data_IF_740398610984
#
_entry.id   IF_740398610984
#
_cell.length_a   1.000
_cell.length_b   1.000
_cell.length_c   1.000
_cell.angle_alpha   90.00
_cell.angle_beta   90.00
_cell.angle_gamma   90.00
#
_symmetry.space_group_name_H-M   'P 1'
#
loop_
_entity.id
_entity.type
_entity.pdbx_description
1 polymer ?
#
# COMPACT_ATOMS: atom_id res chain seq x y z
N UNK A 1 -37.72 6.35 -1.24
CA UNK A 1 -37.07 5.20 -1.21
C UNK A 1 -35.52 4.66 -1.61
N UNK A 2 -35.08 5.37 -2.66
CA UNK A 2 -33.53 5.27 -3.70
C UNK A 2 -32.57 5.86 -2.75
N UNK A 3 -32.92 6.84 -2.51
CA UNK A 3 -32.16 7.94 -1.88
C UNK A 3 -31.62 7.84 0.11
N UNK A 4 -32.54 7.19 0.74
CA UNK A 4 -32.39 6.68 2.22
C UNK A 4 -31.42 5.87 2.15
N UNK A 5 -31.75 4.82 1.18
CA UNK A 5 -30.72 3.69 1.35
C UNK A 5 -28.84 3.88 0.59
N UNK A 6 -29.08 4.81 -0.64
CA UNK A 6 -27.96 5.17 -0.86
C UNK A 6 -27.14 6.23 0.44
N UNK A 7 -28.08 6.98 1.28
CA UNK A 7 -27.40 7.78 2.35
C UNK A 7 -27.29 6.75 3.32
N UNK A 8 -27.93 5.78 3.59
CA UNK A 8 -27.12 4.31 4.92
C UNK A 8 -26.09 3.90 4.43
N UNK A 9 -25.58 3.55 2.89
CA UNK A 9 -24.55 2.69 2.36
C UNK A 9 -23.74 3.73 3.16
N UNK A 10 -23.68 5.38 2.41
CA UNK A 10 -22.40 6.30 2.03
C UNK A 10 -22.37 6.40 3.94
N UNK A 11 -22.95 6.68 4.77
CA UNK A 11 -22.44 6.57 6.25
C UNK A 11 -22.21 5.17 6.82
N UNK A 12 -22.66 4.20 6.59
CA UNK A 12 -21.92 2.74 6.79
C UNK A 12 -20.31 2.78 6.41
N UNK A 13 -20.12 3.48 5.52
CA UNK A 13 -18.67 3.20 4.62
C UNK A 13 -17.91 4.38 5.04
N UNK A 14 -18.55 5.23 5.19
CA UNK A 14 -17.68 6.28 6.26
C UNK A 14 -17.36 6.12 7.70
N UNK A 15 -18.07 5.43 8.30
CA UNK A 15 -17.96 4.90 9.61
C UNK A 15 -16.72 3.73 9.69
N UNK A 16 -17.10 3.11 8.12
CA UNK A 16 -15.98 2.01 8.65
C UNK A 16 -14.41 2.54 8.17
N UNK A 17 -14.40 3.77 7.35
CA UNK A 17 -12.95 4.42 6.97
C UNK A 17 -12.99 5.33 8.44
N UNK A 18 -13.93 5.76 9.17
CA UNK A 18 -12.87 6.73 10.25
C UNK A 18 -12.73 5.62 11.28
N UNK A 19 -13.43 3.93 11.41
CA UNK A 19 -13.12 2.92 12.29
C UNK A 19 -11.50 2.52 11.90
N UNK A 20 -11.16 2.37 10.77
CA UNK A 20 -9.35 2.17 10.20
C UNK A 20 -8.56 2.95 10.25
N UNK A 21 -9.25 4.47 10.58
CA UNK A 21 -7.93 5.68 10.66
C UNK A 21 -8.00 5.42 11.82
N UNK A 22 -9.00 5.40 12.98
CA UNK A 22 -8.70 5.32 14.40
C UNK A 22 -7.65 4.27 15.08
N UNK A 23 -8.14 3.10 14.41
CA UNK A 23 -7.43 1.99 15.01
C UNK A 23 -5.89 1.95 14.33
N UNK A 24 -5.32 2.60 12.70
CA UNK A 24 -4.49 2.57 12.03
C UNK A 24 -3.59 3.74 13.12
N UNK A 25 -4.37 4.75 13.45
CA UNK A 25 -3.51 5.86 14.51
C UNK A 25 -3.53 5.99 15.55
N UNK A 26 -4.73 5.31 16.16
CA UNK A 26 -4.37 4.96 17.59
C UNK A 26 -5.30 6.05 18.15
N UNK A 27 -6.26 6.26 17.20
CA UNK A 27 -7.13 7.90 17.62
C UNK A 27 -8.33 7.36 18.26
N UNK A 28 -9.31 8.49 18.81
CA UNK A 28 -10.57 8.08 18.97
C UNK A 28 -11.30 8.32 17.73
N UNK A 29 -12.77 7.37 17.33
CA UNK A 29 -13.41 8.16 15.98
C UNK A 29 -13.66 9.36 16.14
N UNK A 30 -14.01 9.97 17.41
CA UNK A 30 -14.03 11.27 17.89
C UNK A 30 -13.40 12.59 16.76
N UNK A 31 -11.89 11.79 17.24
CA UNK A 31 -10.80 12.78 17.05
C UNK A 31 -10.41 12.94 15.52
N UNK A 32 -10.57 11.61 15.10
CA UNK A 32 -10.84 11.01 13.49
C UNK A 32 -11.79 11.81 12.96
N UNK A 33 -13.42 11.63 13.38
CA UNK A 33 -14.02 12.52 12.61
C UNK A 33 -14.00 14.21 12.38
N UNK A 34 -13.46 14.87 13.46
CA UNK A 34 -12.92 15.96 14.10
C UNK A 34 -11.53 16.65 12.82
N UNK A 35 -11.20 15.69 12.50
CA UNK A 35 -10.13 16.29 11.00
C UNK A 35 -10.15 15.52 10.11
N UNK A 36 -11.39 14.94 9.91
CA UNK A 36 -12.15 13.92 8.82
C UNK A 36 -13.36 14.98 8.05
N UNK A 37 -14.01 14.68 7.07
CA UNK A 37 -15.05 15.11 6.51
C UNK A 37 -15.09 15.87 5.24
N UNK A 38 -14.40 15.21 4.55
CA UNK A 38 -13.44 15.27 3.28
C UNK A 38 -12.86 16.32 3.24
N UNK A 39 -11.86 17.21 4.69
CA UNK A 39 -11.01 18.25 4.55
C UNK A 39 -9.32 17.63 4.01
N UNK A 40 -9.12 18.56 3.03
CA UNK A 40 -7.33 18.46 2.41
C UNK A 40 -6.31 18.62 3.09
N UNK A 41 -5.25 18.11 3.28
CA UNK A 41 -4.22 18.30 4.63
C UNK A 41 -3.14 18.56 3.53
N UNK A 42 -2.16 19.62 3.12
CA UNK A 42 -0.82 20.17 3.43
C UNK A 42 0.44 18.52 4.12
N UNK A 43 0.66 18.08 4.06
CA UNK A 43 1.92 17.26 4.86
C UNK A 43 1.93 17.81 5.83
N UNK A 44 2.63 18.94 6.16
CA UNK A 44 2.83 20.37 7.19
C UNK A 44 1.52 19.53 8.50
N UNK A 45 0.69 20.09 7.85
CA UNK A 45 -0.69 20.13 8.70
C UNK A 45 -1.51 18.73 8.83
N UNK A 46 -0.96 17.43 7.98
CA UNK A 46 -1.54 16.67 8.47
C UNK A 46 -0.40 15.85 9.88
N UNK A 47 0.56 16.02 9.55
CA UNK A 47 1.53 16.00 10.82
C UNK A 47 1.17 16.57 12.17
N UNK A 48 0.54 18.00 11.79
CA UNK A 48 0.00 18.47 13.10
C UNK A 48 -1.35 17.66 13.65
N UNK A 49 -1.97 17.16 12.81
CA UNK A 49 -3.95 16.63 12.68
C UNK A 49 -3.00 14.93 12.93
N UNK A 50 -2.36 14.76 13.72
CA UNK A 50 -1.36 13.33 13.81
C UNK A 50 -1.96 12.24 12.54
N UNK A 51 -2.15 12.68 11.16
CA UNK A 51 -2.47 12.45 10.48
C UNK A 51 -1.25 11.41 9.50
N UNK A 52 0.03 11.90 9.71
CA UNK A 52 1.21 11.60 8.77
C UNK A 52 2.44 11.82 10.19
N UNK A 53 2.96 10.64 10.21
CA UNK A 53 4.28 10.39 11.28
C UNK A 53 5.48 11.38 10.74
N UNK A 54 5.74 11.28 9.85
CA UNK A 54 7.16 12.17 9.44
C UNK A 54 7.30 12.84 8.04
N UNK A 55 7.57 13.75 8.04
CA UNK A 55 7.60 14.71 6.20
C UNK A 55 9.29 14.60 5.85
N UNK A 56 8.92 13.42 4.68
CA UNK A 56 10.06 13.28 3.88
C UNK A 56 10.28 13.17 2.71
N UNK A 57 11.17 11.98 2.24
CA UNK A 57 11.53 11.95 0.53
C UNK A 57 11.73 10.05 0.27
N UNK A 58 11.39 10.12 -0.57
CA UNK A 58 11.49 8.58 -1.00
C UNK A 58 12.61 7.97 0.11
N UNK A 59 13.94 8.14 -0.21
CA UNK A 59 15.02 7.13 0.62
C UNK A 59 14.75 7.12 1.94
N UNK A 60 14.37 8.46 2.70
CA UNK A 60 13.80 8.47 4.33
C UNK A 60 12.52 7.38 4.29
N UNK A 61 11.72 7.16 3.85
CA UNK A 61 10.68 6.20 3.63
C UNK A 61 11.35 4.76 3.09
N UNK A 62 12.37 4.72 2.06
CA UNK A 62 12.71 3.48 2.28
C UNK A 62 14.12 2.62 3.40
N UNK A 63 14.09 4.14 3.91
CA UNK A 63 15.58 3.47 5.24
C UNK A 63 14.27 3.26 6.60
N UNK A 64 12.43 3.79 6.68
CA UNK A 64 11.82 2.85 7.40
C UNK A 64 11.54 1.67 7.36
N UNK A 65 11.15 1.58 5.97
CA UNK A 65 10.63 0.00 5.73
C UNK A 65 12.30 -0.81 5.55
N UNK A 66 12.96 -0.63 5.57
CA UNK A 66 14.60 -1.40 5.89
C UNK A 66 14.09 -1.48 7.11
N UNK A 67 14.20 -0.71 8.65
CA UNK A 67 14.32 -0.77 9.50
C UNK A 67 13.19 -1.55 10.19
N UNK A 68 12.04 -1.54 9.98
CA UNK A 68 10.76 -2.11 10.00
C UNK A 68 11.04 -4.06 9.33
N UNK A 69 11.32 -3.70 8.72
CA UNK A 69 11.95 -5.18 7.63
C UNK A 69 12.80 -5.81 8.74
N UNK A 70 13.70 -5.76 9.63
CA UNK A 70 15.19 -5.71 10.22
C UNK A 70 16.11 -6.21 9.56
N UNK A 71 16.42 -5.78 8.25
CA UNK A 71 17.53 -5.35 7.41
C UNK A 71 18.39 -4.49 8.25
N UNK A 72 19.88 -5.15 7.78
CA UNK A 72 20.93 -3.98 8.39
C UNK A 72 21.00 -3.11 7.33
N UNK A 73 21.52 -2.16 7.74
CA UNK A 73 22.14 -0.82 7.31
C UNK A 73 23.31 -0.83 6.22
N UNK A 74 24.31 -2.01 6.64
CA UNK A 74 25.05 -2.48 5.45
C UNK A 74 25.18 -3.67 4.86
N UNK A 75 23.75 -3.64 4.38
CA UNK A 75 22.81 -5.37 3.68
C UNK A 75 22.89 -4.66 2.32
N UNK A 76 23.35 -5.03 1.50
CA UNK A 76 23.08 -4.96 -0.13
C UNK A 76 21.36 -4.88 -0.18
N UNK A 77 20.67 -3.67 -0.36
CA UNK A 77 19.35 -3.76 -1.03
C UNK A 77 18.99 -3.59 -2.66
N UNK A 78 18.74 -4.54 -3.80
CA UNK A 78 17.84 -3.81 -4.71
C UNK A 78 16.26 -3.40 -4.56
N UNK A 79 16.39 -2.29 -4.92
CA UNK A 79 15.09 -1.79 -5.11
C UNK A 79 14.48 -2.27 -6.54
N UNK A 80 12.94 -2.94 -6.35
CA UNK A 80 12.60 -3.24 -7.89
C UNK A 80 11.45 -2.59 -7.96
N UNK A 81 11.16 -1.41 -9.52
CA UNK A 81 10.03 -0.75 -9.86
C UNK A 81 9.38 -1.87 -10.39
N UNK A 82 8.09 -1.77 -9.97
CA UNK A 82 6.82 -2.75 -10.85
C UNK A 82 6.13 -1.54 -11.16
N UNK A 83 5.35 -1.60 -12.30
CA UNK A 83 6.00 -1.97 -13.51
C UNK A 83 6.90 -1.95 -13.81
N UNK A 84 8.18 -1.79 -14.20
CA UNK A 84 9.29 -1.42 -14.83
C UNK A 84 8.91 -0.41 -15.70
N UNK A 85 9.65 0.85 -15.71
CA UNK A 85 9.12 1.69 -17.24
C UNK A 85 9.78 1.08 -18.46
N UNK A 86 9.09 0.77 -19.35
CA UNK A 86 9.37 0.32 -20.44
C UNK A 86 10.29 1.19 -21.68
N UNK A 87 11.62 1.32 -20.86
CA UNK A 87 12.79 2.44 -22.07
C UNK A 87 12.60 1.31 -23.20
N UNK A 88 13.50 2.23 -24.22
CA UNK A 88 14.06 1.85 -25.16
C UNK A 88 14.75 0.40 -24.98
N UNK A 89 15.29 0.19 -24.35
CA UNK A 89 16.30 -1.18 -23.48
C UNK A 89 15.36 -2.01 -23.42
N UNK A 90 14.02 -2.26 -23.45
CA UNK A 90 13.88 -3.36 -23.44
C UNK A 90 13.27 -4.01 -24.77
N UNK A 91 13.76 -3.78 -25.78
CA UNK A 91 13.86 -4.15 -27.38
C UNK A 91 15.08 -5.17 -27.08
N UNK A 92 15.88 -5.52 -25.95
CA UNK A 92 17.11 -6.06 -26.01
C UNK A 92 16.31 -7.02 -25.49
N UNK A 93 16.65 -8.03 -26.04
CA UNK A 93 16.61 -9.73 -25.37
C UNK A 93 17.76 -10.11 -24.43
N UNK A 94 18.08 -9.74 -23.58
CA UNK A 94 19.28 -10.00 -22.83
C UNK A 94 18.57 -10.40 -21.17
N UNK A 95 18.52 -11.42 -20.62
CA UNK A 95 17.96 -12.69 -19.95
C UNK A 95 18.78 -12.04 -18.72
N UNK A 96 18.50 -11.22 -18.31
CA UNK A 96 19.20 -11.06 -16.40
C UNK A 96 18.71 -11.60 -15.20
N UNK A 97 19.58 -11.61 -14.07
CA UNK A 97 19.19 -12.20 -13.27
C UNK A 97 18.08 -11.82 -12.23
N UNK A 98 17.37 -10.32 -12.70
CA UNK A 98 15.86 -9.92 -11.98
C UNK A 98 14.57 -11.32 -13.10
N UNK A 99 14.87 -11.87 -14.31
CA UNK A 99 14.37 -12.15 -14.75
C UNK A 99 14.17 -13.77 -14.01
N UNK A 100 14.51 -14.16 -12.98
CA UNK A 100 14.93 -15.28 -12.25
C UNK A 100 13.76 -14.58 -11.00
N UNK A 101 13.62 -14.01 -10.67
CA UNK A 101 12.63 -13.51 -9.08
C UNK A 101 11.48 -13.03 -10.16
N UNK A 102 11.29 -12.93 -11.22
CA UNK A 102 9.76 -12.02 -12.16
C UNK A 102 8.71 -13.76 -11.78
N UNK A 103 9.71 -15.18 -11.58
CA UNK A 103 8.87 -16.32 -11.39
C UNK A 103 8.81 -16.40 -9.68
N UNK A 104 8.97 -15.59 -9.41
CA UNK A 104 8.62 -15.74 -7.36
C UNK A 104 7.00 -15.68 -7.22
N UNK A 105 7.23 -16.64 -6.49
CA UNK A 105 5.32 -17.13 -6.52
C UNK A 105 4.89 -15.27 -5.71
N UNK A 106 5.30 -14.82 -4.66
CA UNK A 106 5.36 -13.58 -4.19
C UNK A 106 5.36 -12.61 -4.93
N UNK A 107 5.90 -12.26 -5.92
CA UNK A 107 6.17 -11.42 -6.61
C UNK A 107 5.62 -11.45 -7.78
N UNK A 108 4.83 -12.79 -8.37
CA UNK A 108 3.28 -12.98 -9.04
C UNK A 108 2.33 -12.62 -8.02
N UNK A 109 2.25 -12.95 -6.96
CA UNK A 109 0.97 -12.24 -6.03
C UNK A 109 1.09 -11.03 -6.22
N UNK A 110 1.57 -9.97 -6.18
CA UNK A 110 2.09 -8.78 -6.57
C UNK A 110 1.33 -8.33 -7.11
N UNK A 111 2.10 -8.44 -8.24
CA UNK A 111 1.88 -8.12 -9.82
C UNK A 111 0.30 -8.23 -10.01
N UNK A 112 -0.20 -9.56 -9.54
CA UNK A 112 -1.81 -9.70 -9.91
C UNK A 112 -2.72 -9.08 -9.51
N UNK A 113 -2.46 -8.86 -7.66
CA UNK A 113 -2.65 -8.07 -7.32
C UNK A 113 -3.00 -6.28 -7.60
N UNK A 114 -1.80 -5.74 -8.10
CA UNK A 114 -1.53 -4.34 -8.54
C UNK A 114 -2.11 -4.14 -9.68
N UNK A 115 -2.24 -5.16 -10.87
CA UNK A 115 -2.76 -5.24 -11.76
C UNK A 115 -4.17 -4.85 -12.02
N UNK A 116 -5.05 -6.35 -11.47
CA UNK A 116 -6.57 -5.69 -10.83
C UNK A 116 -6.78 -5.37 -9.57
N UNK A 117 -6.47 -4.86 -9.34
CA UNK A 117 -7.03 -3.65 -8.13
C UNK A 117 -8.57 -3.31 -7.65
N UNK A 118 -9.06 -4.31 -7.11
CA UNK A 118 -10.72 -4.24 -7.12
C UNK A 118 -11.46 -5.41 -7.97
N UNK A 119 -10.84 -6.07 -8.65
CA UNK A 119 -11.87 -7.03 -9.32
C UNK A 119 -11.47 -8.34 -8.95
N UNK A 120 -12.10 -9.31 -9.12
CA UNK A 120 -12.17 -10.93 -8.17
C UNK A 120 -10.96 -11.44 -8.76
N UNK A 121 -9.98 -11.58 -8.53
CA UNK A 121 -8.54 -12.31 -8.74
C UNK A 121 -8.68 -13.91 -8.55
N UNK A 122 -8.39 -14.59 -9.90
CA UNK A 122 -8.73 -15.96 -10.17
C UNK A 122 -7.45 -16.41 -9.10
N UNK A 123 -8.48 -17.95 -8.78
CA UNK A 123 -8.44 -18.45 -7.29
C UNK A 123 -6.45 -18.86 -7.47
N UNK A 124 -5.62 -18.82 -7.10
CA UNK A 124 -4.04 -19.04 -7.45
C UNK A 124 -4.21 -20.70 -6.72
N UNK A 125 -3.25 -21.03 -7.70
CA UNK A 125 -2.92 -22.28 -7.18
C UNK A 125 -2.27 -22.51 -5.44
N UNK A 126 -2.60 -23.49 -4.69
CA UNK A 126 -2.26 -23.32 -3.15
C UNK A 126 -0.37 -23.43 -3.28
N UNK A 127 0.33 -22.27 -2.42
CA UNK A 127 1.78 -22.15 -2.61
C UNK A 127 2.00 -21.04 -3.70
N UNK A 128 1.25 -20.52 -4.15
CA UNK A 128 1.29 -19.10 -5.12
C UNK A 128 0.83 -17.87 -4.27
N UNK A 129 0.62 -17.73 -3.12
CA UNK A 129 0.38 -16.66 -2.33
C UNK A 129 1.37 -16.88 -0.69
N UNK A 130 2.22 -15.67 -0.69
CA UNK A 130 2.47 -15.58 0.71
C UNK A 130 1.52 -15.89 1.65
N UNK A 131 2.11 -17.10 2.62
CA UNK A 131 1.95 -17.27 3.57
C UNK A 131 1.93 -17.03 4.98
N UNK A 132 1.44 -15.53 5.56
CA UNK A 132 1.96 -14.95 6.36
C UNK A 132 1.98 -15.41 7.94
N UNK A 133 2.99 -15.89 8.04
CA UNK A 133 2.12 -16.36 9.55
C UNK A 133 2.12 -15.28 10.52
N UNK A 134 0.48 -15.33 11.67
CA UNK A 134 1.04 -14.45 12.38
C UNK A 134 1.25 -14.59 13.54
#
# INVERSE_FOLDING_TARGET
>A
DERAKIEIWIRAHYDDFVTRVAEGRKMTKEDVDKVGQGRFYAGVDGRKAGLVDDIGGMMMALDFARKDAGIADDEEIEILEIPRSRGLMSLLPLQTTVDKLADDPVIQYIKTMAKNPYEPVPVLAPGSYPMFEN
#
